data_IF_288362503870
#
_entry.id   IF_288362503870
#
_cell.length_a   1.000
_cell.length_b   1.000
_cell.length_c   1.000
_cell.angle_alpha   90.00
_cell.angle_beta   90.00
_cell.angle_gamma   90.00
#
_symmetry.space_group_name_H-M   'P 1'
#
loop_
_entity.id
_entity.type
_entity.pdbx_description
1 polymer ?
#
# COMPACT_ATOMS: atom_id res chain seq x y z
N UNK A 1 -9.87 -10.74 9.44
CA UNK A 1 -9.66 -9.88 8.43
C UNK A 1 -8.18 -9.22 8.27
N UNK A 2 -7.67 -8.97 7.23
CA UNK A 2 -6.29 -8.67 7.12
C UNK A 2 -5.86 -7.08 6.32
N UNK A 3 -5.09 -6.08 6.70
CA UNK A 3 -5.09 -5.33 6.02
C UNK A 3 -3.61 -5.37 5.47
N UNK A 4 -3.02 -5.87 3.76
CA UNK A 4 -2.12 -5.77 3.63
C UNK A 4 -1.37 -4.81 2.48
N UNK A 5 -0.35 -3.79 3.06
CA UNK A 5 -0.05 -2.82 2.30
C UNK A 5 1.33 -3.62 1.29
N UNK A 6 1.51 -2.79 0.19
CA UNK A 6 2.25 -3.19 -0.96
C UNK A 6 3.25 -2.09 -0.67
N UNK A 7 4.82 -2.70 0.22
CA UNK A 7 5.83 -1.62 0.04
C UNK A 7 6.88 -2.25 -1.31
N UNK A 8 7.55 -0.62 -1.85
CA UNK A 8 7.83 -0.87 -3.50
C UNK A 8 9.81 -1.71 -3.50
N UNK A 9 9.84 -1.33 -2.20
CA UNK A 9 10.92 -2.16 -1.64
C UNK A 9 11.26 -3.69 -0.56
N UNK A 10 10.10 -4.45 -0.10
CA UNK A 10 10.08 -4.86 0.79
C UNK A 10 8.61 -6.02 -0.05
N UNK A 11 7.58 -5.58 -0.66
CA UNK A 11 6.66 -5.67 -1.50
C UNK A 11 5.32 -6.28 -0.43
N UNK A 12 4.68 -7.18 -0.02
CA UNK A 12 3.97 -6.96 -0.11
C UNK A 12 4.23 -7.04 2.12
N UNK A 13 3.54 -6.53 2.65
CA UNK A 13 3.83 -6.48 4.38
C UNK A 13 2.53 -6.71 4.98
N UNK A 14 2.55 -6.93 5.86
CA UNK A 14 1.32 -7.00 6.88
C UNK A 14 0.98 -5.84 8.25
N UNK A 15 -0.02 -5.14 7.72
CA UNK A 15 -0.44 -3.91 8.19
C UNK A 15 -1.19 -4.38 9.31
N UNK A 16 -2.09 -4.74 9.16
CA UNK A 16 -2.45 -5.20 10.90
C UNK A 16 -3.48 -6.41 10.08
N UNK A 17 -3.92 -7.25 11.62
CA UNK A 17 -4.41 -8.97 11.61
C UNK A 17 -5.93 -8.48 12.67
N UNK A 18 -6.87 -8.72 12.15
CA UNK A 18 -8.23 -8.83 13.20
C UNK A 18 -8.63 -10.10 13.03
N UNK A 19 -8.45 -10.82 14.01
CA UNK A 19 -9.50 -12.02 13.86
C UNK A 19 -11.07 -11.77 14.45
N UNK A 20 -12.02 -12.51 13.71
CA UNK A 20 -13.45 -12.39 14.22
C UNK A 20 -13.69 -13.94 14.42
N UNK A 21 -13.48 -14.57 15.44
CA UNK A 21 -13.62 -15.59 16.33
C UNK A 21 -12.31 -16.57 15.93
N UNK A 22 -12.19 -17.14 17.26
CA UNK A 22 -11.87 -18.44 17.43
C UNK A 22 -11.67 -19.30 16.59
N UNK A 23 -10.25 -20.23 16.15
CA UNK A 23 -10.45 -21.43 15.16
C UNK A 23 -9.44 -20.82 13.37
N UNK A 24 -9.18 -20.23 13.13
CA UNK A 24 -8.13 -20.45 11.66
C UNK A 24 -6.86 -19.50 12.07
N UNK A 25 -6.24 -20.20 12.03
CA UNK A 25 -4.82 -19.68 11.93
C UNK A 25 -4.01 -20.16 10.61
N UNK A 26 -4.62 -18.81 9.92
CA UNK A 26 -3.94 -18.45 9.16
C UNK A 26 -2.48 -17.94 8.33
N UNK A 27 -1.69 -19.01 7.75
CA UNK A 27 -0.49 -18.53 7.60
C UNK A 27 -0.08 -17.68 6.64
N UNK A 28 -0.41 -15.81 7.03
CA UNK A 28 -0.22 -15.20 6.03
C UNK A 28 0.77 -14.92 5.07
N UNK A 29 2.21 -15.26 5.56
CA UNK A 29 3.03 -15.11 5.03
C UNK A 29 3.21 -16.05 3.46
N UNK A 30 2.97 -17.51 3.84
CA UNK A 30 2.59 -18.03 2.75
C UNK A 30 2.17 -17.25 1.22
N UNK A 31 0.72 -16.68 1.95
CA UNK A 31 -0.24 -16.31 0.88
C UNK A 31 0.50 -14.78 0.38
N UNK A 32 1.35 -14.21 0.63
CA UNK A 32 1.44 -13.30 0.50
C UNK A 32 2.18 -13.25 -1.47
N UNK A 33 2.87 -13.93 -1.47
CA UNK A 33 3.59 -13.94 -2.64
C UNK A 33 2.36 -14.10 -4.14
N UNK A 34 1.55 -15.06 -3.64
CA UNK A 34 -0.33 -15.36 -3.93
C UNK A 34 -0.41 -14.07 -4.55
N UNK A 35 -0.90 -13.51 -3.46
CA UNK A 35 -1.49 -12.26 -3.53
C UNK A 35 -0.65 -11.20 -4.40
N UNK A 36 0.26 -10.91 -4.35
CA UNK A 36 1.65 -10.09 -5.18
C UNK A 36 1.63 -10.01 -6.59
N UNK A 37 1.45 -11.77 -6.91
CA UNK A 37 1.81 -11.84 -8.26
C UNK A 37 0.04 -11.83 -9.17
N UNK A 38 -0.93 -11.89 -8.18
CA UNK A 38 -2.23 -11.54 -8.38
C UNK A 38 -2.53 -10.43 -8.79
N UNK A 39 -1.71 -9.21 -8.22
CA UNK A 39 -2.70 -7.99 -7.88
C UNK A 39 -1.74 -7.40 -8.74
N UNK A 40 -0.53 -7.61 -9.04
CA UNK A 40 0.76 -7.21 -9.59
C UNK A 40 0.32 -7.23 -11.12
N UNK A 41 0.04 -8.29 -11.41
CA UNK A 41 -0.44 -8.70 -12.87
C UNK A 41 -1.14 -7.84 -14.01
N UNK A 42 -1.95 -6.98 -13.72
CA UNK A 42 -2.23 -5.68 -14.40
C UNK A 42 -3.49 -6.43 -15.47
N UNK A 43 -4.30 -7.73 -15.05
CA UNK A 43 -5.30 -8.09 -16.04
C UNK A 43 -6.61 -7.29 -15.39
N UNK A 44 -7.52 -6.87 -16.57
CA UNK A 44 -8.95 -6.61 -16.93
C UNK A 44 -9.69 -7.23 -15.64
N UNK A 45 -9.77 -8.63 -15.31
CA UNK A 45 -10.24 -9.67 -14.47
C UNK A 45 -9.39 -9.68 -13.20
N UNK A 46 -9.81 -8.45 -12.50
CA UNK A 46 -9.05 -8.39 -11.10
C UNK A 46 -10.19 -9.34 -10.03
N UNK A 47 -9.54 -10.62 -9.88
CA UNK A 47 -10.09 -11.61 -9.00
C UNK A 47 -10.77 -11.21 -7.59
N UNK A 48 -11.88 -11.21 -7.52
CA UNK A 48 -12.30 -10.52 -6.32
C UNK A 48 -12.32 -11.32 -5.02
N UNK A 49 -12.33 -12.92 -5.23
CA UNK A 49 -12.36 -13.65 -4.29
C UNK A 49 -11.32 -14.89 -4.97
N UNK A 50 -10.84 -15.50 -3.83
CA UNK A 50 -9.91 -16.57 -3.95
C UNK A 50 -10.45 -17.92 -3.26
N UNK A 51 -10.77 -18.83 -3.77
CA UNK A 51 -11.23 -19.71 -3.34
C UNK A 51 -10.14 -21.34 -2.85
N UNK A 52 -10.17 -21.51 -1.42
CA UNK A 52 -9.55 -22.55 -1.22
C UNK A 52 -10.63 -23.68 -0.56
N UNK A 53 -9.76 -24.96 -0.45
CA UNK A 53 -11.11 -25.81 0.34
C UNK A 53 -11.69 -25.87 1.54
N UNK A 54 -10.74 -25.36 2.32
CA UNK A 54 -11.16 -24.93 3.73
C UNK A 54 -11.49 -23.79 4.05
N UNK A 55 -11.14 -22.59 3.56
CA UNK A 55 -12.12 -21.56 3.51
C UNK A 55 -12.13 -20.37 1.76
N UNK A 56 -12.26 -19.71 1.82
CA UNK A 56 -11.98 -17.95 1.06
C UNK A 56 -11.42 -16.96 1.22
N UNK A 57 -10.86 -16.64 0.60
CA UNK A 57 -10.66 -15.17 0.76
C UNK A 57 -11.16 -14.09 0.08
N UNK A 58 -11.93 -13.03 0.13
CA UNK A 58 -12.24 -11.93 -0.44
C UNK A 58 -11.29 -10.46 -0.32
N UNK A 59 -11.16 -9.99 -1.09
CA UNK A 59 -10.10 -8.67 -1.22
C UNK A 59 -10.16 -8.06 -1.69
N UNK A 60 -10.55 -6.63 -0.97
CA UNK A 60 -10.80 -5.21 -1.22
C UNK A 60 -9.57 -4.17 -1.77
N UNK A 61 -8.70 -3.78 -2.42
CA UNK A 61 -8.02 -3.15 -3.48
C UNK A 61 -8.35 -1.66 -2.75
N UNK A 62 -7.71 -1.23 -2.00
CA UNK A 62 -7.64 0.61 -2.17
C UNK A 62 -6.01 0.81 -2.09
N UNK A 63 -5.54 1.81 -3.77
CA UNK A 63 -4.12 2.05 -3.90
C UNK A 63 -3.44 0.97 -3.78
N UNK A 64 -2.29 1.31 -2.76
CA UNK A 64 -1.18 0.10 -2.26
C UNK A 64 -1.62 -0.85 -1.27
N UNK A 65 -2.78 -0.78 -0.91
CA UNK A 65 -3.45 -1.75 0.32
C UNK A 65 -4.56 -2.74 -0.39
N UNK A 66 -4.55 -3.79 0.67
CA UNK A 66 -5.00 -4.42 -0.03
C UNK A 66 -6.02 -5.37 1.51
N UNK A 67 -7.60 -4.64 1.84
CA UNK A 67 -7.96 -5.73 3.01
C UNK A 67 -8.74 -6.77 2.67
N UNK A 68 -8.22 -7.68 3.24
CA UNK A 68 -8.78 -9.39 2.73
C UNK A 68 -9.15 -9.85 3.97
N UNK A 69 -10.57 -10.25 3.67
CA UNK A 69 -11.65 -10.80 4.86
C UNK A 69 -11.43 -12.58 4.13
N UNK A 70 -11.13 -13.34 5.44
CA UNK A 70 -10.76 -14.87 5.50
C UNK A 70 -12.40 -15.32 5.44
N UNK A 71 -12.85 -15.95 5.29
CA UNK A 71 -14.37 -16.52 5.80
C UNK A 71 -14.03 -18.24 5.51
N UNK A 72 -14.60 -19.12 6.10
CA UNK A 72 -14.79 -20.44 6.21
C UNK A 72 -15.73 -21.12 5.57
N UNK A 73 -16.67 -20.31 4.93
CA UNK A 73 -17.56 -20.79 4.27
C UNK A 73 -17.81 -20.04 2.92
N UNK A 74 -18.76 -20.77 1.61
CA UNK A 74 -18.91 -20.49 0.60
C UNK A 74 -19.76 -18.78 0.76
N UNK A 75 -19.44 -17.93 -0.04
CA UNK A 75 -20.13 -16.48 -0.17
C UNK A 75 -21.40 -16.86 -1.38
N UNK A 76 -22.85 -16.25 -1.06
CA UNK A 76 -23.23 -16.20 -2.52
C UNK A 76 -22.81 -14.52 -2.51
N UNK A 77 -23.48 -13.56 -3.36
CA UNK A 77 -23.49 -12.16 -3.57
C UNK A 77 -24.39 -11.22 -2.66
N UNK A 78 -25.02 -11.80 -2.11
CA UNK A 78 -25.55 -10.80 -1.22
C UNK A 78 -24.92 -10.55 0.25
N UNK A 79 -23.87 -11.83 0.40
CA UNK A 79 -22.63 -11.58 1.39
C UNK A 79 -21.59 -10.95 1.02
N UNK A 80 -21.59 -11.07 -0.23
CA UNK A 80 -20.46 -9.95 -0.94
C UNK A 80 -20.47 -8.38 -0.53
N UNK A 81 -21.97 -8.46 -1.03
CA UNK A 81 -22.48 -6.69 -1.11
C UNK A 81 -22.15 -6.30 0.50
N UNK A 82 -22.49 -7.42 1.61
CA UNK A 82 -22.67 -7.12 2.84
C UNK A 82 -21.18 -6.67 3.58
N UNK A 83 -20.16 -7.53 3.07
CA UNK A 83 -18.90 -7.42 2.95
C UNK A 83 -18.05 -5.97 2.43
N UNK A 84 -19.06 -5.63 1.27
CA UNK A 84 -18.15 -4.65 0.32
C UNK A 84 -18.73 -3.57 1.63
N UNK A 85 -19.81 -3.24 2.19
CA UNK A 85 -19.91 -1.95 2.76
C UNK A 85 -18.96 -2.17 3.96
N UNK A 86 -18.76 -2.71 4.87
CA UNK A 86 -18.24 -3.29 5.65
C UNK A 86 -16.80 -2.91 5.61
N UNK A 87 -15.94 -3.23 3.95
CA UNK A 87 -14.45 -3.08 3.73
C UNK A 87 -14.83 -1.51 3.69
N UNK A 88 -15.73 -0.99 3.25
CA UNK A 88 -15.60 0.45 2.75
C UNK A 88 -15.48 1.30 3.73
N UNK A 89 -16.11 0.71 4.93
CA UNK A 89 -16.33 1.25 6.84
C UNK A 89 -14.99 1.05 7.31
N UNK A 90 -14.32 0.26 7.15
CA UNK A 90 -13.04 -0.40 7.94
C UNK A 90 -12.13 0.52 7.13
N UNK A 91 -11.86 0.76 6.09
CA UNK A 91 -11.25 1.67 4.98
C UNK A 91 -10.97 3.02 5.50
N UNK A 92 -12.54 3.78 5.72
CA UNK A 92 -12.67 4.98 6.18
C UNK A 92 -12.53 5.12 7.73
N UNK A 93 -12.58 3.81 8.48
CA UNK A 93 -12.11 3.89 10.11
C UNK A 93 -10.76 4.13 10.29
N UNK A 94 -10.22 3.40 9.19
CA UNK A 94 -8.34 3.29 9.46
C UNK A 94 -7.98 5.12 9.12
N UNK A 95 -8.25 5.95 8.80
CA UNK A 95 -8.14 7.47 9.16
C UNK A 95 -7.29 7.99 10.16
N UNK A 96 -7.38 7.54 11.51
CA UNK A 96 -7.27 7.67 12.76
C UNK A 96 -6.82 6.24 13.80
N UNK A 97 -6.49 5.26 12.84
CA UNK A 97 -5.66 4.27 13.94
C UNK A 97 -3.58 4.05 13.57
N UNK A 98 -3.19 4.10 14.40
CA UNK A 98 -1.68 4.00 14.45
C UNK A 98 -1.20 3.40 13.09
N UNK A 99 -1.28 4.42 12.12
CA UNK A 99 -0.94 3.53 10.32
C UNK A 99 0.47 3.00 10.82
N UNK A 100 0.61 1.97 10.39
CA UNK A 100 2.01 1.26 10.50
C UNK A 100 2.61 1.68 9.65
N UNK A 101 3.36 2.36 9.49
CA UNK A 101 4.31 3.51 9.14
C UNK A 101 5.26 2.14 7.80
N UNK A 102 5.37 2.31 6.98
CA UNK A 102 6.21 1.49 5.89
C UNK A 102 7.77 2.36 6.01
N UNK A 103 8.27 1.83 5.88
CA UNK A 103 10.20 2.37 5.59
C UNK A 103 9.68 3.40 4.48
N UNK A 104 8.85 3.16 3.53
CA UNK A 104 8.88 3.58 2.62
C UNK A 104 7.97 4.98 2.86
N UNK A 105 7.01 4.81 3.82
CA UNK A 105 6.11 6.04 4.20
C UNK A 105 7.07 6.72 4.98
N UNK A 106 7.90 6.47 5.82
CA UNK A 106 8.52 7.06 6.77
C UNK A 106 9.81 7.87 5.53
N UNK A 107 10.05 7.39 4.74
CA UNK A 107 11.27 8.04 3.53
C UNK A 107 10.40 9.19 2.76
N UNK A 108 9.46 9.11 2.74
CA UNK A 108 8.08 9.94 1.95
C UNK A 108 7.86 11.35 2.65
N UNK A 109 7.73 10.55 3.77
CA UNK A 109 7.17 11.56 4.75
C UNK A 109 8.78 12.39 5.11
N UNK A 110 9.91 12.18 5.46
CA UNK A 110 11.13 12.61 5.29
C UNK A 110 11.20 13.32 4.36
N UNK A 111 11.20 13.12 3.34
CA UNK A 111 11.49 13.75 2.05
C UNK A 111 10.63 15.15 1.60
N UNK A 112 9.25 15.12 1.33
CA UNK A 112 8.64 16.07 2.16
C UNK A 112 8.81 16.96 3.39
N UNK A 113 8.91 16.60 4.33
CA UNK A 113 9.69 17.67 5.49
C UNK A 113 11.06 18.19 5.00
N UNK A 114 11.77 17.87 4.24
CA UNK A 114 13.09 18.64 3.63
C UNK A 114 12.57 19.50 2.41
N UNK A 115 12.09 18.96 1.79
CA UNK A 115 11.37 20.11 0.81
C UNK A 115 10.37 20.94 1.15
N UNK A 116 9.69 20.73 2.30
CA UNK A 116 8.78 21.78 2.62
C UNK A 116 9.92 23.43 3.15
N UNK A 117 11.10 22.67 3.45
CA UNK A 117 12.00 23.89 3.84
C UNK A 117 12.71 24.84 2.76
N UNK A 118 12.71 23.81 1.52
CA UNK A 118 13.72 24.37 0.23
C UNK A 118 13.37 23.82 -0.99
N UNK A 119 13.63 24.01 -2.14
CA UNK A 119 13.44 23.85 -3.39
C UNK A 119 14.81 22.83 -3.42
N UNK A 120 15.06 21.46 -3.39
CA UNK A 120 16.20 20.47 -3.44
C UNK A 120 16.19 19.88 -4.52
N UNK A 121 17.80 19.68 -5.63
CA UNK A 121 17.84 18.38 -6.13
C UNK A 121 17.92 17.26 -5.87
N UNK A 122 17.79 16.08 -6.87
CA UNK A 122 18.46 14.85 -5.76
C UNK A 122 20.36 14.51 -5.34
N UNK A 123 20.62 15.57 -5.90
CA UNK A 123 22.12 15.37 -5.66
C UNK A 123 22.01 16.12 -3.88
N UNK A 124 21.47 17.15 -3.40
CA UNK A 124 20.74 17.99 -2.52
C UNK A 124 20.40 16.58 -1.32
N UNK A 125 19.41 16.10 -1.87
CA UNK A 125 18.69 14.87 -1.29
C UNK A 125 19.30 14.43 -0.73
N UNK A 126 20.24 13.03 -1.59
CA UNK A 126 21.27 12.24 -1.19
C UNK A 126 22.10 12.58 0.45
N UNK A 127 22.84 13.92 0.63
CA UNK A 127 23.25 13.62 1.76
C UNK A 127 22.48 13.58 2.76
N UNK A 128 20.96 13.68 2.94
CA UNK A 128 20.04 13.36 3.98
C UNK A 128 19.54 11.60 4.02
N UNK A 129 20.00 10.50 2.96
CA UNK A 129 19.85 9.68 2.59
C UNK A 129 20.79 8.87 2.54
N UNK A 130 20.59 7.26 3.24
CA UNK A 130 21.43 6.26 3.03
C UNK A 130 20.92 5.46 1.28
N UNK A 131 20.49 5.96 0.90
CA UNK A 131 19.30 5.47 -0.15
C UNK A 131 20.24 5.52 -1.56
N UNK A 132 20.41 4.72 -2.80
CA UNK A 132 20.54 5.39 -3.86
C UNK A 132 20.05 6.62 -4.77
N UNK A 133 20.47 7.17 -5.40
CA UNK A 133 19.74 8.35 -6.30
C UNK A 133 18.89 7.64 -7.00
N UNK A 134 18.47 6.82 -7.42
CA UNK A 134 17.36 6.01 -8.18
C UNK A 134 16.42 5.40 -7.63
N UNK A 135 16.35 5.20 -5.99
CA UNK A 135 15.98 5.15 -5.16
C UNK A 135 14.57 6.15 -4.56
N UNK A 136 15.62 7.29 -4.63
CA UNK A 136 15.44 8.68 -4.25
C UNK A 136 14.59 9.25 -5.53
N UNK A 137 15.06 9.09 -5.94
CA UNK A 137 13.94 9.51 -7.50
C UNK A 137 12.34 8.83 -7.68
N UNK A 138 12.59 7.31 -7.54
CA UNK A 138 11.42 6.56 -7.56
C UNK A 138 10.69 7.17 -6.38
N UNK A 139 10.71 7.34 -4.98
CA UNK A 139 9.95 7.90 -4.50
C UNK A 139 9.35 9.37 -4.63
N UNK A 140 10.41 10.27 -4.96
CA UNK A 140 10.06 11.30 -5.83
C UNK A 140 9.08 11.57 -7.22
N UNK A 141 9.06 10.50 -7.78
CA UNK A 141 7.80 10.17 -9.01
C UNK A 141 6.72 9.90 -8.11
N UNK A 142 6.59 9.13 -7.40
CA UNK A 142 5.69 8.42 -6.62
C UNK A 142 4.72 9.26 -5.61
N UNK A 143 5.69 10.22 -5.34
CA UNK A 143 4.95 11.58 -4.57
C UNK A 143 4.62 13.04 -5.43
N UNK A 144 4.92 12.71 -6.95
CA UNK A 144 4.68 13.94 -7.84
C UNK A 144 3.29 13.27 -8.47
N UNK A 145 3.31 11.67 -8.85
CA UNK A 145 2.04 11.36 -9.07
C UNK A 145 0.53 11.20 -7.90
N UNK A 146 0.92 11.82 -7.21
CA UNK A 146 -0.01 11.68 -5.92
C UNK A 146 -0.08 13.45 -5.41
N UNK A 147 0.51 14.11 -6.25
CA UNK A 147 0.27 15.86 -6.49
C UNK A 147 1.33 16.08 -4.82
N UNK A 148 1.89 15.50 -4.06
CA UNK A 148 2.20 15.92 -3.25
C UNK A 148 3.82 17.09 -3.02
N UNK A 149 4.41 16.70 -4.48
CA UNK A 149 5.44 17.51 -4.81
C UNK A 149 5.73 17.36 -6.14
N UNK A 150 6.38 18.46 -6.43
CA UNK A 150 6.27 18.73 -8.21
C UNK A 150 8.16 19.21 -8.46
N UNK A 151 8.28 19.14 -9.78
CA UNK A 151 9.45 19.74 -10.17
C UNK A 151 9.59 20.58 -11.45
N UNK A 152 11.05 21.39 -10.95
CA UNK A 152 10.75 22.40 -11.90
C UNK A 152 11.55 21.62 -13.40
N UNK A 153 10.75 22.42 -14.56
CA UNK A 153 10.98 21.91 -15.98
C UNK A 153 11.95 23.04 -16.43
N UNK A 154 11.88 24.12 -16.30
CA UNK A 154 12.50 25.07 -16.74
C UNK A 154 14.54 24.87 -16.58
N UNK A 155 14.87 24.19 -15.86
CA UNK A 155 16.39 24.27 -15.24
C UNK A 155 16.79 22.91 -15.94
N UNK A 156 18.24 22.85 -16.28
CA UNK A 156 18.91 21.80 -16.98
C UNK A 156 18.93 20.38 -15.36
N UNK A 157 19.20 21.47 -13.92
CA UNK A 157 19.07 20.36 -12.50
C UNK A 157 17.17 20.69 -12.20
N UNK A 158 17.07 19.36 -12.21
CA UNK A 158 15.38 19.12 -11.66
C UNK A 158 14.98 19.51 -10.22
N UNK A 159 14.98 20.68 -9.75
CA UNK A 159 14.43 20.77 -8.63
C UNK A 159 13.20 20.43 -7.90
N UNK A 160 13.30 19.78 -6.86
CA UNK A 160 11.94 19.51 -6.47
C UNK A 160 11.85 20.31 -5.53
N UNK A 161 9.84 20.55 -5.20
CA UNK A 161 9.70 21.21 -3.87
C UNK A 161 8.38 20.61 -4.06
N UNK A 162 7.35 20.81 -2.35
CA UNK A 162 6.06 20.81 -2.30
C UNK A 162 5.00 21.69 -2.73
N UNK A 163 4.09 21.10 -3.38
CA UNK A 163 2.97 21.98 -3.41
C UNK A 163 2.11 22.72 -2.47
#
# INVERSE_FOLDING_TARGET
MALIGFDITQGPVLKWKRNFKDEAVIDIDQFFTNFYVMFRSGNEFKPKAIIFDDFQVVAFPNQLELLCVFLNNKINRHDFEKLKIIAEKEQQKHGNSEVFKSESDEIKERLIKILKKDKKSIKQLKEHFSMSYWTIRRYLVDLEDTGEVERNTENREHLWFVK
#
